data_IF_210877646234
#
_entry.id   IF_210877646234
#
_cell.length_a   1.000
_cell.length_b   1.000
_cell.length_c   1.000
_cell.angle_alpha   90.00
_cell.angle_beta   90.00
_cell.angle_gamma   90.00
#
_symmetry.space_group_name_H-M   'P 1'
#
loop_
_entity.id
_entity.type
_entity.pdbx_description
1 polymer ?
#
# COMPACT_ATOMS: atom_id res chain seq x y z
N UNK A 1 1.73 -11.48 17.86
CA UNK A 1 0.29 -11.59 16.89
C UNK A 1 1.03 -10.44 15.45
N UNK A 2 0.59 -11.13 14.20
CA UNK A 2 1.05 -10.68 13.03
C UNK A 2 -0.22 -9.37 12.62
N UNK A 3 0.42 -8.69 12.37
CA UNK A 3 -0.15 -7.32 12.28
C UNK A 3 -0.85 -7.55 10.62
N UNK A 4 -1.79 -7.24 9.80
CA UNK A 4 -2.66 -7.24 8.64
C UNK A 4 -1.93 -6.25 8.12
N UNK A 5 -1.90 -6.46 6.61
CA UNK A 5 -1.65 -6.05 5.23
C UNK A 5 -1.99 -4.71 5.56
N UNK A 6 -3.43 -4.05 6.31
CA UNK A 6 -3.51 -2.27 6.34
C UNK A 6 -3.09 -2.05 7.52
N UNK A 7 -2.44 -2.41 8.56
CA UNK A 7 -1.68 -2.18 9.46
C UNK A 7 -0.51 -1.76 9.02
N UNK A 8 0.26 -2.91 8.12
CA UNK A 8 1.60 -2.53 7.96
C UNK A 8 1.66 -1.74 6.68
N UNK A 9 0.54 -1.14 5.80
CA UNK A 9 0.59 -0.15 5.01
C UNK A 9 0.87 1.32 5.35
N UNK A 10 -0.56 1.23 6.83
CA UNK A 10 -0.47 2.71 7.67
C UNK A 10 0.70 2.91 8.22
N UNK A 11 1.50 1.51 8.42
CA UNK A 11 3.02 2.38 9.50
C UNK A 11 4.24 2.94 8.38
N UNK A 12 4.19 2.34 7.09
CA UNK A 12 5.14 2.74 6.37
C UNK A 12 4.40 4.15 5.95
N UNK A 13 3.19 4.48 5.72
CA UNK A 13 2.89 5.95 5.73
C UNK A 13 2.99 6.91 6.64
N UNK A 14 2.83 6.22 7.76
CA UNK A 14 3.48 7.08 9.22
C UNK A 14 5.23 7.46 9.22
N UNK A 15 5.40 6.48 9.12
CA UNK A 15 7.21 6.97 9.10
C UNK A 15 7.66 7.71 7.82
N UNK A 16 7.26 7.54 6.68
CA UNK A 16 7.69 7.83 5.70
C UNK A 16 7.65 9.04 4.99
N UNK A 17 5.67 9.01 4.57
CA UNK A 17 5.24 10.00 4.35
C UNK A 17 4.23 10.89 4.74
N UNK A 18 3.89 10.55 5.41
CA UNK A 18 2.41 11.48 6.15
C UNK A 18 2.97 11.36 7.91
N UNK A 19 2.43 12.82 7.95
CA UNK A 19 2.36 13.20 9.64
C UNK A 19 1.71 12.24 10.56
N UNK A 20 2.19 12.41 11.48
CA UNK A 20 0.91 11.66 12.43
C UNK A 20 -0.65 11.85 12.32
N UNK A 21 -0.87 12.97 12.24
CA UNK A 21 -1.98 13.58 12.55
C UNK A 21 -2.68 13.53 10.95
N UNK A 22 -2.36 13.52 9.77
CA UNK A 22 -2.65 13.22 8.05
C UNK A 22 -2.57 11.67 8.35
N UNK A 23 -1.72 10.84 8.79
CA UNK A 23 -2.02 9.61 9.20
C UNK A 23 -3.35 9.10 9.89
N UNK A 24 -3.51 9.54 11.10
CA UNK A 24 -4.91 9.21 11.66
C UNK A 24 -5.95 9.61 11.37
N UNK A 25 -5.86 10.72 10.40
CA UNK A 25 -6.89 11.39 9.44
C UNK A 25 -7.25 10.52 8.49
N UNK A 26 -6.66 9.78 7.58
CA UNK A 26 -7.06 8.78 6.79
C UNK A 26 -7.49 7.61 6.73
N UNK A 27 -8.41 7.45 6.05
CA UNK A 27 -9.52 6.28 6.23
C UNK A 27 -9.19 5.09 5.11
N UNK A 28 -9.40 3.92 5.61
CA UNK A 28 -9.12 3.32 4.75
C UNK A 28 -9.24 3.13 3.04
N UNK A 29 -10.36 3.60 3.09
CA UNK A 29 -11.24 3.68 1.99
C UNK A 29 -10.58 5.09 0.88
N UNK A 30 -9.72 6.09 1.51
CA UNK A 30 -9.47 7.25 1.65
C UNK A 30 -8.57 6.96 0.39
N UNK A 31 -9.12 7.65 -0.75
CA UNK A 31 -8.13 7.78 -1.90
C UNK A 31 -6.34 8.48 -1.56
N UNK A 32 -5.64 7.59 -1.97
CA UNK A 32 -4.55 7.68 -1.61
C UNK A 32 -3.64 8.48 -2.67
N UNK A 33 -4.13 8.84 -3.57
CA UNK A 33 -3.65 9.32 -4.91
C UNK A 33 -4.10 11.10 -4.66
N UNK A 34 -4.46 11.15 -3.58
CA UNK A 34 -4.99 12.74 -2.96
C UNK A 34 -4.32 13.32 -1.64
N UNK A 35 -3.49 12.02 -1.46
CA UNK A 35 -2.40 12.48 -0.33
C UNK A 35 -1.07 11.94 -0.80
N UNK A 36 -0.67 11.27 -1.72
CA UNK A 36 0.67 11.00 -2.10
C UNK A 36 0.86 11.18 -3.59
N UNK A 37 1.37 11.85 -3.79
CA UNK A 37 2.17 11.68 -5.37
C UNK A 37 2.32 10.24 -6.32
N UNK A 38 2.63 10.59 -7.42
CA UNK A 38 2.81 9.10 -7.99
C UNK A 38 4.59 8.40 -7.56
N UNK A 39 5.23 9.14 -7.18
CA UNK A 39 6.44 8.87 -6.66
C UNK A 39 6.68 8.09 -5.34
N UNK A 40 5.76 9.02 -4.43
CA UNK A 40 5.45 8.42 -3.32
C UNK A 40 4.81 7.25 -3.53
N UNK A 41 3.69 6.94 -3.61
CA UNK A 41 3.21 5.61 -4.09
C UNK A 41 4.23 4.66 -5.17
N UNK A 42 5.20 4.97 -6.03
CA UNK A 42 6.29 4.09 -6.10
C UNK A 42 6.77 3.75 -5.04
N UNK A 43 6.91 4.22 -4.34
CA UNK A 43 8.11 4.23 -3.37
C UNK A 43 7.30 3.37 -2.18
N UNK A 44 6.05 3.67 -1.61
CA UNK A 44 5.80 2.82 -1.29
C UNK A 44 5.75 1.04 -1.55
N UNK A 45 5.20 1.27 -2.43
CA UNK A 45 4.76 0.13 -3.11
C UNK A 45 6.28 -0.70 -2.95
N UNK A 46 7.92 -0.14 -3.68
CA UNK A 46 8.27 -0.72 -3.60
C UNK A 46 8.93 -1.73 -1.82
N UNK A 47 8.57 -0.27 -1.22
CA UNK A 47 8.37 -0.68 0.55
C UNK A 47 8.54 -2.32 0.50
N UNK A 48 6.74 -2.20 0.08
CA UNK A 48 5.97 -2.94 -0.07
C UNK A 48 6.41 -4.32 0.10
N UNK A 49 7.27 -4.19 -1.76
CA UNK A 49 7.49 -5.45 -2.20
C UNK A 49 8.82 -6.01 -1.42
N UNK A 50 9.49 -5.05 -0.48
CA UNK A 50 10.61 -5.99 0.18
C UNK A 50 9.69 -6.75 1.60
N UNK A 51 9.14 -6.02 1.62
CA UNK A 51 8.20 -6.55 3.15
C UNK A 51 7.43 -7.73 2.71
N UNK A 52 6.96 -7.87 1.65
CA UNK A 52 6.22 -9.01 1.53
C UNK A 52 6.85 -10.00 0.42
N UNK A 53 7.94 -9.99 -0.14
CA UNK A 53 8.64 -10.44 -0.66
C UNK A 53 7.84 -10.88 -2.04
N UNK A 54 7.44 -9.41 -2.36
CA UNK A 54 6.25 -9.65 -4.24
C UNK A 54 6.57 -8.98 -4.83
N UNK A 55 6.44 -9.11 -6.21
CA UNK A 55 6.82 -8.34 -7.13
C UNK A 55 5.31 -7.68 -8.01
N UNK A 56 5.49 -6.46 -8.27
CA UNK A 56 4.45 -6.10 -8.82
C UNK A 56 4.50 -5.62 -10.15
N UNK A 57 3.96 -5.85 -11.34
CA UNK A 57 3.83 -5.68 -12.84
C UNK A 57 3.89 -4.31 -12.58
N UNK A 58 4.54 -3.41 -13.36
CA UNK A 58 4.15 -2.00 -14.27
C UNK A 58 2.36 -2.33 -14.55
N UNK A 59 1.88 -3.04 -15.24
CA UNK A 59 0.40 -3.26 -15.78
C UNK A 59 -0.51 -3.07 -14.41
N UNK A 60 0.45 -3.22 -13.22
CA UNK A 60 -0.82 -3.67 -11.83
C UNK A 60 -0.82 -2.15 -11.05
N UNK A 61 0.00 -1.20 -11.87
CA UNK A 61 -0.12 0.24 -11.43
C UNK A 61 -1.55 0.73 -11.59
N UNK A 62 -2.21 0.76 -11.13
CA UNK A 62 -3.92 1.34 -11.55
C UNK A 62 -4.11 2.30 -10.07
N UNK A 63 -5.28 2.89 -10.24
CA UNK A 63 -6.17 3.24 -9.34
C UNK A 63 -7.24 2.21 -8.46
N UNK A 64 -7.30 1.34 -9.45
CA UNK A 64 -8.06 0.37 -8.64
C UNK A 64 -7.45 -1.04 -7.76
N UNK A 65 -6.16 -1.02 -8.08
CA UNK A 65 -5.02 -1.69 -6.93
C UNK A 65 -4.26 -0.81 -5.77
N UNK A 66 -3.92 0.63 -6.34
CA UNK A 66 -3.38 1.62 -5.52
C UNK A 66 -4.04 2.34 -4.91
N UNK A 67 -5.12 2.38 -5.57
CA UNK A 67 -5.62 3.93 -4.78
C UNK A 67 -6.42 4.20 -3.33
N UNK A 68 -6.27 3.15 -2.65
CA UNK A 68 -6.60 3.67 -1.22
C UNK A 68 -5.24 2.43 -0.58
N UNK A 69 -5.92 2.45 0.77
CA UNK A 69 -5.08 1.60 1.45
C UNK A 69 -6.02 0.16 1.87
N UNK A 70 -7.28 0.12 1.83
CA UNK A 70 -7.83 -0.65 1.35
C UNK A 70 -7.54 -1.43 -0.35
N UNK A 71 -7.76 -0.90 -1.22
CA UNK A 71 -7.59 -1.49 -2.35
C UNK A 71 -5.74 -2.01 -2.65
N UNK A 72 -5.09 -1.14 -1.89
CA UNK A 72 -3.27 -1.93 -2.02
C UNK A 72 -3.82 -3.27 -0.88
N UNK A 73 -4.41 -3.06 -0.10
CA UNK A 73 -4.53 -4.27 1.24
C UNK A 73 -4.58 -5.52 0.55
N UNK A 74 -5.90 -5.04 -0.51
CA UNK A 74 -6.52 -6.37 -1.09
C UNK A 74 -5.55 -6.93 -2.51
N UNK A 75 -4.92 -5.80 -2.77
CA UNK A 75 -4.11 -6.10 -4.09
C UNK A 75 -2.89 -7.17 -3.84
N UNK A 76 -2.31 -6.82 -2.29
CA UNK A 76 -1.39 -7.67 -1.61
C UNK A 76 -1.50 -8.62 -1.16
N UNK A 77 -2.54 -8.95 -0.96
CA UNK A 77 -3.14 -10.24 -0.32
C UNK A 77 -3.73 -11.12 -1.67
N UNK A 78 -3.72 -10.98 -2.55
CA UNK A 78 -4.49 -11.33 -3.30
C UNK A 78 -2.57 -12.07 -4.19
N UNK A 79 -1.34 -11.04 -4.01
CA UNK A 79 -0.40 -11.90 -4.20
C UNK A 79 0.01 -12.57 -3.76
N UNK A 80 -0.42 -12.50 -2.40
CA UNK A 80 0.70 -13.33 -1.39
C UNK A 80 -0.15 -14.75 -1.51
N UNK A 81 -1.43 -14.49 -2.07
CA UNK A 81 -2.30 -15.94 -2.07
C UNK A 81 -2.21 -16.60 -3.24
N UNK A 82 -1.72 -15.79 -4.03
CA UNK A 82 -1.75 -16.48 -6.01
C UNK A 82 -0.21 -17.02 -5.79
N UNK A 83 -0.57 -18.23 -6.09
CA UNK A 83 0.73 -19.38 -6.45
C UNK A 83 1.80 -18.85 -7.79
N UNK A 84 2.93 -18.57 -7.33
CA UNK A 84 3.59 -18.13 -8.49
C UNK A 84 3.86 -19.35 -9.18
N UNK A 85 3.97 -19.25 -10.13
CA UNK A 85 4.20 -20.43 -11.59
C UNK A 85 5.44 -19.90 -12.47
#
# INVERSE_FOLDING_TARGET
MNKTIEQTIREYLENSFLAEDQALALRDEDDLLMVLDSLQILRLLMDLETEYSIQVDPSEFTPENLGSVQRLAEFIGRKLRAPVC
#
